data_IF_427610658370
#
_entry.id   IF_427610658370
#
_cell.length_a   1.000
_cell.length_b   1.000
_cell.length_c   1.000
_cell.angle_alpha   90.00
_cell.angle_beta   90.00
_cell.angle_gamma   90.00
#
_symmetry.space_group_name_H-M   'P 1'
#
loop_
_entity.id
_entity.type
_entity.pdbx_description
1 polymer ?
#
# COMPACT_ATOMS: atom_id res chain seq x y z
N UNK A 1 41.50 -43.71 -12.58
CA UNK A 1 40.25 -43.20 -12.64
C UNK A 1 40.12 -41.75 -12.01
N UNK A 2 39.94 -41.02 -12.90
CA UNK A 2 40.44 -39.45 -12.68
C UNK A 2 39.07 -38.78 -12.90
N UNK A 3 38.44 -37.92 -11.16
CA UNK A 3 37.35 -37.51 -11.31
C UNK A 3 38.28 -35.79 -11.01
N UNK A 4 37.91 -35.36 -12.17
CA UNK A 4 38.60 -33.85 -12.27
C UNK A 4 37.97 -33.07 -11.36
N UNK A 5 38.28 -32.08 -10.47
CA UNK A 5 38.23 -30.95 -10.00
C UNK A 5 37.42 -29.83 -11.26
N UNK A 6 36.41 -29.61 -10.55
CA UNK A 6 35.95 -28.15 -11.03
C UNK A 6 36.55 -26.86 -10.83
N UNK A 7 36.97 -26.28 -11.84
CA UNK A 7 37.50 -25.28 -11.15
C UNK A 7 36.65 -23.80 -11.72
N UNK A 8 35.95 -23.07 -10.87
CA UNK A 8 35.88 -21.27 -10.73
C UNK A 8 36.06 -20.97 -11.80
N UNK A 9 35.29 -20.23 -12.89
CA UNK A 9 35.61 -19.09 -13.02
C UNK A 9 34.52 -18.52 -14.75
N UNK A 10 34.58 -17.06 -15.24
CA UNK A 10 34.80 -16.10 -14.02
C UNK A 10 33.60 -14.99 -14.58
N UNK A 11 33.26 -14.37 -13.64
CA UNK A 11 32.32 -12.89 -13.10
C UNK A 11 32.34 -12.43 -14.66
N UNK A 12 31.90 -12.15 -15.33
CA UNK A 12 31.21 -11.35 -16.46
C UNK A 12 31.65 -9.95 -16.67
N UNK A 13 32.35 -9.22 -16.47
CA UNK A 13 32.67 -7.71 -16.67
C UNK A 13 31.86 -7.59 -18.04
N UNK A 14 30.89 -7.14 -18.17
CA UNK A 14 30.65 -6.46 -19.77
C UNK A 14 30.90 -4.96 -19.99
N UNK A 15 32.03 -5.71 -20.85
CA UNK A 15 32.40 -4.29 -21.37
C UNK A 15 31.43 -3.33 -22.12
N UNK A 16 31.63 -2.11 -21.99
CA UNK A 16 31.42 -0.80 -23.45
C UNK A 16 31.28 -1.38 -24.64
N UNK A 17 30.31 -1.77 -25.74
CA UNK A 17 30.49 -1.28 -27.07
C UNK A 17 28.81 -0.80 -27.45
N UNK A 18 28.77 0.02 -27.63
CA UNK A 18 28.63 0.96 -28.36
C UNK A 18 27.51 1.13 -30.01
N UNK A 19 26.83 1.86 -30.16
CA UNK A 19 26.22 2.72 -30.71
C UNK A 19 24.95 1.90 -32.01
N UNK A 20 24.23 2.35 -31.21
CA UNK A 20 23.04 3.13 -32.00
C UNK A 20 22.13 4.12 -30.75
N UNK A 21 22.84 5.37 -30.72
CA UNK A 21 22.38 6.22 -30.24
C UNK A 21 21.27 6.98 -31.41
N UNK A 22 20.13 6.23 -31.29
CA UNK A 22 18.61 7.07 -32.00
C UNK A 22 18.50 7.81 -31.22
N UNK A 23 18.92 9.09 -32.04
CA UNK A 23 18.86 10.03 -31.86
C UNK A 23 16.98 10.55 -32.15
N UNK A 24 16.19 10.65 -31.19
CA UNK A 24 14.85 10.88 -31.09
C UNK A 24 14.76 12.05 -30.41
N UNK A 25 13.88 12.95 -31.35
CA UNK A 25 13.46 14.53 -30.59
C UNK A 25 12.57 14.54 -29.67
N UNK A 26 12.47 15.33 -28.47
CA UNK A 26 11.94 15.45 -27.32
C UNK A 26 10.58 15.96 -28.19
N UNK A 27 9.55 15.24 -27.86
CA UNK A 27 8.18 15.62 -28.20
C UNK A 27 7.62 15.10 -26.91
N UNK A 28 7.51 16.34 -26.07
CA UNK A 28 6.78 16.35 -24.74
C UNK A 28 5.31 16.26 -24.67
N UNK A 29 4.61 16.23 -23.63
CA UNK A 29 2.54 15.61 -23.54
C UNK A 29 1.95 14.66 -24.97
N UNK A 30 1.34 13.67 -23.91
CA UNK A 30 0.39 13.19 -24.46
C UNK A 30 0.51 11.72 -25.41
N UNK A 31 0.53 10.36 -24.29
CA UNK A 31 0.19 9.05 -24.95
C UNK A 31 -0.23 8.55 -23.46
N UNK A 32 -1.43 9.33 -23.13
CA UNK A 32 -2.35 9.06 -21.62
C UNK A 32 -3.43 7.94 -22.42
N UNK A 33 -3.57 7.72 -23.49
CA UNK A 33 -4.53 6.65 -24.49
C UNK A 33 -4.02 5.67 -25.31
N UNK A 34 -2.60 5.03 -25.40
CA UNK A 34 -2.15 3.87 -25.83
C UNK A 34 -2.66 2.82 -24.99
N UNK A 35 -3.54 1.99 -24.96
CA UNK A 35 -4.11 1.07 -24.27
C UNK A 35 -3.08 0.44 -23.71
N UNK A 36 -2.98 0.29 -22.25
CA UNK A 36 -1.53 -0.45 -21.39
C UNK A 36 -1.41 -1.68 -22.05
N UNK A 37 -2.60 -2.93 -22.72
CA UNK A 37 -2.16 -3.87 -23.48
C UNK A 37 -1.56 -4.09 -24.52
N UNK A 38 -1.76 -3.13 -25.41
CA UNK A 38 -1.10 -2.95 -26.56
C UNK A 38 0.22 -2.40 -26.43
N UNK A 39 1.00 -1.87 -25.80
CA UNK A 39 2.28 -2.04 -25.31
C UNK A 39 2.83 -2.77 -24.39
N UNK A 40 1.77 -3.53 -23.62
CA UNK A 40 2.40 -4.82 -23.18
C UNK A 40 2.32 -5.84 -24.04
N UNK A 41 1.57 -6.39 -24.93
CA UNK A 41 1.68 -7.15 -26.11
C UNK A 41 3.24 -6.72 -26.59
N UNK A 42 3.51 -5.53 -27.20
CA UNK A 42 4.97 -5.37 -28.12
C UNK A 42 6.11 -5.38 -27.04
N UNK A 43 5.73 -5.08 -26.24
CA UNK A 43 6.95 -4.92 -24.80
C UNK A 43 7.29 -6.77 -25.18
N UNK A 44 6.18 -7.70 -24.71
CA UNK A 44 6.15 -9.21 -24.49
C UNK A 44 6.98 -10.16 -25.90
N UNK A 45 6.71 -8.92 -27.13
CA UNK A 45 7.11 -9.71 -28.50
C UNK A 45 8.44 -9.20 -28.91
N UNK A 46 8.78 -7.71 -28.43
CA UNK A 46 9.90 -7.78 -28.10
C UNK A 46 11.12 -7.95 -27.49
N UNK A 47 10.72 -8.81 -26.24
CA UNK A 47 11.51 -9.28 -25.34
C UNK A 47 11.39 -10.56 -25.95
N UNK A 48 10.92 -11.33 -26.70
CA UNK A 48 10.76 -12.85 -27.25
C UNK A 48 11.95 -13.08 -28.94
N UNK A 49 11.83 -11.78 -29.80
CA UNK A 49 12.28 -11.38 -30.60
C UNK A 49 14.00 -10.93 -30.48
N UNK A 50 14.32 -10.50 -29.24
CA UNK A 50 15.80 -10.45 -28.91
C UNK A 50 15.71 -10.68 -27.05
N UNK A 51 16.16 -11.95 -26.76
CA UNK A 51 16.04 -11.49 -25.21
C UNK A 51 17.53 -11.76 -24.29
N UNK A 52 18.30 -11.07 -25.44
CA UNK A 52 19.33 -10.06 -24.64
C UNK A 52 18.94 -8.99 -23.98
N UNK A 53 18.15 -8.36 -24.71
CA UNK A 53 17.39 -6.99 -24.09
C UNK A 53 17.02 -7.15 -22.50
N UNK A 54 17.82 -6.11 -21.83
CA UNK A 54 17.33 -5.95 -20.77
C UNK A 54 15.77 -4.92 -20.21
N UNK A 55 15.40 -5.61 -19.05
CA UNK A 55 14.40 -4.28 -18.75
C UNK A 55 14.00 -2.59 -18.89
N UNK A 56 15.27 -2.20 -19.02
CA UNK A 56 15.85 -0.94 -19.03
C UNK A 56 15.79 -0.72 -19.98
N UNK A 57 16.33 -1.44 -21.28
CA UNK A 57 16.65 -1.11 -22.68
C UNK A 57 14.97 -1.18 -23.14
N UNK A 58 14.23 -2.03 -23.17
CA UNK A 58 12.79 -1.98 -23.29
C UNK A 58 12.04 -1.07 -22.94
N UNK A 59 11.79 -0.40 -21.66
CA UNK A 59 11.36 0.67 -20.90
C UNK A 59 11.87 1.68 -22.04
N UNK A 60 13.29 2.04 -22.35
CA UNK A 60 13.16 3.12 -23.31
C UNK A 60 12.92 3.37 -24.51
N UNK A 61 12.85 1.82 -25.37
CA UNK A 61 12.66 1.57 -26.61
C UNK A 61 10.75 2.19 -26.57
N UNK A 62 10.16 1.61 -25.77
CA UNK A 62 8.58 1.37 -25.32
C UNK A 62 8.46 2.92 -24.99
N UNK A 63 9.19 3.78 -24.56
CA UNK A 63 8.86 4.85 -23.83
C UNK A 63 7.83 4.59 -22.33
N UNK A 64 8.13 3.40 -22.00
CA UNK A 64 7.25 3.03 -20.30
C UNK A 64 8.24 2.98 -18.86
N UNK A 65 7.71 2.73 -18.07
CA UNK A 65 8.31 3.02 -16.89
C UNK A 65 8.81 1.46 -17.07
N UNK A 66 9.99 0.97 -16.46
CA UNK A 66 10.60 -0.11 -15.61
C UNK A 66 9.72 -1.11 -15.40
N UNK A 67 8.23 -0.17 -14.33
CA UNK A 67 7.40 -0.95 -13.98
C UNK A 67 6.70 -1.88 -14.63
N UNK A 68 6.16 -1.07 -15.63
CA UNK A 68 4.81 -1.44 -16.37
C UNK A 68 5.72 -2.19 -17.51
N UNK A 69 7.44 -2.51 -17.77
CA UNK A 69 7.83 -3.57 -18.71
C UNK A 69 7.76 -4.97 -17.58
N UNK A 70 8.22 -4.38 -16.22
CA UNK A 70 8.35 -5.78 -15.33
C UNK A 70 6.85 -6.28 -15.54
N UNK A 71 5.57 -5.76 -15.35
CA UNK A 71 4.61 -6.09 -15.23
C UNK A 71 4.27 -6.29 -16.49
N UNK A 72 4.48 -6.29 -17.43
CA UNK A 72 4.52 -6.92 -19.29
C UNK A 72 4.80 -8.34 -19.30
N UNK A 73 5.88 -8.46 -18.55
CA UNK A 73 6.96 -9.81 -18.20
C UNK A 73 6.16 -10.51 -16.80
N UNK A 74 5.39 -10.02 -16.45
CA UNK A 74 4.92 -10.98 -15.54
C UNK A 74 5.63 -10.98 -14.14
N UNK A 75 6.92 -10.09 -14.24
CA UNK A 75 7.52 -10.16 -13.11
C UNK A 75 6.70 -8.87 -12.02
N UNK A 76 6.23 -9.73 -11.29
CA UNK A 76 5.64 -8.67 -9.96
C UNK A 76 6.60 -8.10 -8.91
N UNK A 77 6.36 -6.81 -9.30
CA UNK A 77 7.70 -5.84 -8.56
C UNK A 77 7.18 -6.00 -6.99
N UNK A 78 8.14 -6.10 -6.09
CA UNK A 78 8.53 -6.63 -4.60
C UNK A 78 7.52 -5.14 -4.19
N UNK A 79 6.88 -5.77 -3.29
CA UNK A 79 6.05 -4.25 -2.26
C UNK A 79 6.45 -3.42 -1.92
N UNK A 80 6.44 -2.23 -1.85
CA UNK A 80 7.22 -1.28 -1.49
C UNK A 80 7.34 -1.45 -0.11
N UNK A 81 8.67 -1.08 0.53
CA UNK A 81 8.95 -1.00 2.17
C UNK A 81 7.61 -0.20 2.78
N UNK A 82 7.34 -0.96 3.63
CA UNK A 82 6.31 -0.27 4.03
C UNK A 82 6.77 0.89 4.92
N UNK A 83 6.34 2.38 4.49
CA UNK A 83 6.74 3.51 4.96
C UNK A 83 6.05 3.62 6.52
N UNK A 84 7.39 3.66 7.84
CA UNK A 84 7.17 3.48 9.19
C UNK A 84 6.35 5.24 9.18
N UNK A 85 4.98 5.09 9.49
CA UNK A 85 5.01 6.72 9.97
C UNK A 85 4.99 6.84 11.09
N UNK A 86 5.78 8.08 11.57
CA UNK A 86 5.71 8.81 12.56
C UNK A 86 4.45 8.22 13.70
N UNK A 87 4.52 8.19 14.96
CA UNK A 87 3.59 7.89 15.78
C UNK A 87 3.15 9.02 16.53
N UNK A 88 1.62 9.02 16.00
CA UNK A 88 0.54 10.94 16.23
C UNK A 88 0.70 10.37 17.93
N UNK A 89 0.65 11.82 18.45
CA UNK A 89 0.72 12.26 19.46
C UNK A 89 -0.44 11.24 20.58
N UNK A 90 -1.23 11.13 20.02
CA UNK A 90 -2.34 9.98 20.59
C UNK A 90 -1.93 8.67 20.66
N UNK A 91 -1.16 8.35 19.34
CA UNK A 91 -1.05 6.56 19.30
C UNK A 91 -0.65 5.87 20.79
N UNK A 92 0.26 6.19 21.88
CA UNK A 92 0.36 5.52 22.93
C UNK A 92 -1.35 5.42 23.68
N UNK A 93 -1.56 6.30 23.74
CA UNK A 93 -2.95 6.16 24.54
C UNK A 93 -4.07 5.62 23.52
N UNK A 94 -4.78 5.92 22.35
CA UNK A 94 -5.14 4.90 21.13
C UNK A 94 -6.17 3.92 21.88
N UNK A 95 -5.85 2.93 22.02
CA UNK A 95 -6.26 1.72 22.74
C UNK A 95 -7.12 1.73 24.18
N UNK A 96 -6.65 2.68 24.93
CA UNK A 96 -7.38 2.64 26.12
C UNK A 96 -8.68 3.61 25.64
N UNK A 97 -8.48 5.31 24.65
CA UNK A 97 -9.50 5.53 24.77
C UNK A 97 -10.30 4.81 23.80
N UNK A 98 -9.86 3.69 22.97
CA UNK A 98 -10.75 2.88 22.26
C UNK A 98 -11.73 1.91 23.02
N UNK A 99 -11.24 1.96 23.87
CA UNK A 99 -11.97 0.72 25.22
C UNK A 99 -12.70 1.68 25.64
N UNK A 100 -12.66 2.91 26.14
CA UNK A 100 -13.58 3.79 26.73
C UNK A 100 -14.69 3.75 25.93
N UNK A 101 -14.44 4.46 24.42
CA UNK A 101 -15.31 4.40 23.39
C UNK A 101 -16.40 3.46 23.07
N UNK A 102 -15.67 1.81 23.25
CA UNK A 102 -16.59 0.75 22.69
C UNK A 102 -17.28 0.48 24.09
N UNK A 103 -17.21 0.77 25.37
CA UNK A 103 -18.10 0.90 26.63
C UNK A 103 -19.09 1.48 26.35
N UNK A 104 -18.61 2.87 25.97
CA UNK A 104 -19.76 3.85 25.73
C UNK A 104 -20.50 3.70 24.46
N UNK A 105 -20.11 3.14 23.39
CA UNK A 105 -20.94 3.12 22.02
C UNK A 105 -21.87 1.00 22.89
N UNK A 106 -21.28 0.49 23.63
CA UNK A 106 -22.63 -0.37 23.82
C UNK A 106 -23.19 -0.10 25.11
N UNK A 107 -23.16 0.87 25.66
CA UNK A 107 -24.13 1.45 26.09
C UNK A 107 -23.92 0.88 28.02
N UNK A 108 -22.73 0.39 28.26
CA UNK A 108 -21.82 0.05 28.92
C UNK A 108 -21.82 0.64 30.22
N UNK A 109 -21.11 1.94 29.93
CA UNK A 109 -20.81 3.57 30.41
C UNK A 109 -21.66 4.60 29.26
N UNK A 110 -21.78 5.68 30.49
CA UNK A 110 -22.43 6.62 29.97
C UNK A 110 -21.55 7.69 29.20
N UNK A 111 -22.51 8.46 28.14
CA UNK A 111 -21.18 9.14 27.46
C UNK A 111 -20.51 10.13 27.85
N UNK A 112 -18.92 9.64 28.05
CA UNK A 112 -17.90 10.98 28.74
C UNK A 112 -17.94 11.96 27.86
N UNK A 113 -17.99 13.38 28.50
CA UNK A 113 -17.53 14.87 28.02
C UNK A 113 -15.81 14.49 27.78
N UNK A 114 -15.82 15.74 26.91
CA UNK A 114 -14.41 15.34 26.80
C UNK A 114 -13.53 15.80 27.52
N UNK A 115 -13.56 16.85 28.86
CA UNK A 115 -13.07 16.96 30.03
C UNK A 115 -12.97 15.98 30.81
N UNK A 116 -14.41 15.34 30.42
CA UNK A 116 -13.76 13.91 31.88
C UNK A 116 -13.06 12.66 31.21
N UNK A 117 -12.65 12.75 29.78
CA UNK A 117 -12.21 11.91 29.37
C UNK A 117 -10.64 12.33 29.07
N UNK A 118 -10.20 13.66 29.25
CA UNK A 118 -8.97 13.93 29.68
C UNK A 118 -8.64 13.88 30.76
N UNK A 119 -9.12 14.48 31.78
CA UNK A 119 -9.47 14.34 33.50
C UNK A 119 -8.99 12.11 33.31
N UNK A 120 -9.81 11.50 32.70
CA UNK A 120 -9.39 9.81 32.91
C UNK A 120 -8.00 9.93 32.36
N UNK A 121 -7.59 10.49 31.42
CA UNK A 121 -6.47 10.07 30.70
C UNK A 121 -5.10 10.41 31.16
N UNK A 122 -5.28 11.60 32.09
CA UNK A 122 -4.02 12.07 33.17
C UNK A 122 -4.52 10.94 34.15
N UNK A 123 -5.05 10.80 35.24
CA UNK A 123 -5.38 9.94 36.01
C UNK A 123 -5.06 8.59 35.90
N UNK A 124 -5.39 7.83 34.53
CA UNK A 124 -5.29 6.72 34.58
C UNK A 124 -3.88 6.01 33.37
N UNK A 125 -3.88 6.66 32.52
CA UNK A 125 -2.94 6.64 31.12
C UNK A 125 -1.37 8.06 31.64
N UNK A 126 -1.68 8.42 32.33
CA UNK A 126 -0.48 9.45 33.54
C UNK A 126 -0.52 10.49 31.85
N UNK A 127 -1.44 10.71 30.97
CA UNK A 127 -1.11 11.20 29.63
C UNK A 127 -2.15 12.73 29.62
N UNK A 128 -0.74 13.85 29.40
CA UNK A 128 -1.46 15.16 30.18
C UNK A 128 -0.28 15.59 28.44
N UNK A 129 0.14 15.46 27.52
CA UNK A 129 0.58 15.58 26.23
C UNK A 129 -0.32 16.09 24.88
N UNK A 130 -1.17 16.19 25.60
CA UNK A 130 -2.58 16.09 24.50
C UNK A 130 -3.44 17.42 25.05
N UNK A 131 -4.03 18.60 23.65
CA UNK A 131 -4.61 19.72 24.00
C UNK A 131 -6.16 18.88 23.65
N UNK A 132 -6.97 19.90 24.71
CA UNK A 132 -8.37 19.62 24.50
C UNK A 132 -9.52 19.36 22.95
N UNK A 133 -8.56 20.10 22.31
CA UNK A 133 -9.35 20.22 20.42
C UNK A 133 -8.67 18.88 20.09
N UNK A 134 -7.51 18.60 20.49
CA UNK A 134 -7.00 17.20 19.84
C UNK A 134 -7.19 16.09 20.41
N UNK A 135 -7.71 15.89 21.64
CA UNK A 135 -8.82 14.78 22.09
C UNK A 135 -10.29 14.37 21.52
N UNK A 136 -10.76 16.15 21.67
CA UNK A 136 -12.20 16.07 20.86
C UNK A 136 -12.10 15.80 19.57
N UNK A 137 -10.63 16.08 18.67
CA UNK A 137 -11.20 15.77 17.22
C UNK A 137 -10.97 14.20 16.81
N UNK A 138 -9.73 13.97 18.00
CA UNK A 138 -9.77 12.41 18.02
C UNK A 138 -10.92 11.33 18.18
N UNK A 139 -11.61 11.68 19.54
CA UNK A 139 -13.05 11.14 19.65
C UNK A 139 -13.79 11.24 18.55
N UNK A 140 -14.15 12.65 18.35
CA UNK A 140 -15.34 12.53 16.94
C UNK A 140 -15.05 11.84 16.13
N UNK A 141 -13.85 11.63 15.74
CA UNK A 141 -13.36 10.28 14.89
C UNK A 141 -13.60 9.25 14.66
N UNK A 142 -12.87 8.93 16.14
CA UNK A 142 -13.50 7.32 16.25
C UNK A 142 -14.77 7.00 16.66
N UNK A 143 -15.74 7.70 17.49
CA UNK A 143 -16.83 7.32 17.74
C UNK A 143 -17.39 7.20 16.35
N UNK A 144 -17.21 7.73 15.19
CA UNK A 144 -17.52 7.46 13.48
C UNK A 144 -17.04 6.19 13.32
N UNK A 145 -15.84 6.08 13.64
CA UNK A 145 -15.10 4.76 13.08
C UNK A 145 -16.14 3.45 13.81
N UNK A 146 -16.23 3.32 15.19
CA UNK A 146 -16.49 2.24 16.11
C UNK A 146 -18.17 2.36 15.64
N UNK A 147 -18.89 3.45 14.80
CA UNK A 147 -20.14 2.65 14.71
C UNK A 147 -20.53 2.29 13.42
N UNK A 148 -19.27 3.10 12.25
CA UNK A 148 -19.27 1.98 11.08
C UNK A 148 -18.74 1.07 11.18
N UNK A 149 -18.05 0.35 11.79
CA UNK A 149 -17.58 -1.08 12.33
C UNK A 149 -18.70 -1.78 12.77
N UNK A 150 -19.87 -1.16 13.93
CA UNK A 150 -20.86 -2.01 14.32
C UNK A 150 -21.76 -2.00 13.45
N UNK A 151 -22.62 -0.57 12.23
CA UNK A 151 -23.21 -1.16 11.30
C UNK A 151 -22.84 -2.11 10.05
N UNK A 152 -21.19 -1.76 9.86
CA UNK A 152 -20.71 -2.96 8.86
C UNK A 152 -20.74 -4.57 9.46
N UNK A 153 -21.04 -4.69 10.57
CA UNK A 153 -20.79 -5.98 10.72
C UNK A 153 -22.38 -6.39 11.20
N UNK A 154 -23.32 -5.75 10.71
CA UNK A 154 -24.60 -5.62 10.72
C UNK A 154 -25.08 -6.80 9.26
N UNK A 155 -24.50 -7.68 8.84
CA UNK A 155 -24.88 -8.09 7.91
C UNK A 155 -26.52 -8.12 7.72
N UNK A 156 -27.46 -8.02 6.46
CA UNK A 156 -28.67 -8.29 6.38
C UNK A 156 -29.02 -9.56 6.93
N UNK A 157 -29.75 -9.85 8.23
CA UNK A 157 -30.46 -11.02 8.65
C UNK A 157 -31.21 -11.77 7.50
N UNK A 158 -30.80 -12.48 6.81
CA UNK A 158 -31.95 -13.42 6.39
C UNK A 158 -33.23 -12.90 6.22
N UNK A 159 -33.69 -12.47 5.18
CA UNK A 159 -34.99 -12.98 5.35
C UNK A 159 -35.90 -14.09 5.40
N UNK A 160 -36.75 -14.49 6.38
CA UNK A 160 -37.15 -15.49 6.83
C UNK A 160 -38.65 -15.42 5.87
N UNK A 161 -38.52 -15.50 4.66
CA UNK A 161 -39.72 -16.05 4.07
C UNK A 161 -39.01 -17.53 3.51
N UNK A 162 -40.30 -18.01 4.52
CA UNK A 162 -40.38 -19.64 3.63
C UNK A 162 -41.41 -19.87 4.95
N UNK A 163 -43.14 -20.09 4.19
CA UNK A 163 -43.84 -21.13 4.37
C UNK A 163 -44.30 -20.69 5.28
N UNK A 164 -45.41 -20.44 5.69
CA UNK A 164 -46.89 -21.14 6.14
C UNK A 164 -48.14 -21.21 4.76
N UNK A 165 -48.61 -22.56 5.02
CA UNK A 165 -49.20 -23.19 4.02
C UNK A 165 -50.86 -22.57 3.32
#
# INVERSE_FOLDING_TARGET
MIAAAQPVGPVRRRQAGAGVVQLFMSTGGGDMYRSPERSAARIRQDQQADPGLTVSELAQRHRVSRRIVEEALGREPAPPPARHRAPRLMDPVAGFLDEILRREARGEEAAHSIRRILQRLADEAEFTAASHSTVRDHVRRRRQEIQAETAGNTSPRTSHDSSHG
#
